data_IF_368027629582
#
_entry.id   IF_368027629582
#
_cell.length_a   1.000
_cell.length_b   1.000
_cell.length_c   1.000
_cell.angle_alpha   90.00
_cell.angle_beta   90.00
_cell.angle_gamma   90.00
#
_symmetry.space_group_name_H-M   'P 1'
#
loop_
_entity.id
_entity.type
_entity.pdbx_description
1 polymer ?
#
# COMPACT_ATOMS: atom_id res chain seq x y z
N UNK A 1 6.47 -8.35 4.49
CA UNK A 1 4.72 -8.20 5.23
C UNK A 1 3.48 -7.34 4.48
N UNK A 2 3.94 -6.04 4.16
CA UNK A 2 3.04 -5.25 3.46
C UNK A 2 2.95 -5.73 2.49
N UNK A 3 4.07 -5.87 1.31
CA UNK A 3 4.08 -5.98 -0.01
C UNK A 3 3.57 -7.22 -0.64
N UNK A 4 3.63 -8.44 0.72
CA UNK A 4 3.04 -9.74 0.67
C UNK A 4 1.69 -9.89 0.63
N UNK A 5 1.21 -9.05 1.77
CA UNK A 5 -0.33 -9.19 2.26
C UNK A 5 -0.86 -8.41 0.87
N UNK A 6 -0.81 -7.10 0.37
CA UNK A 6 -1.16 -6.63 -0.82
C UNK A 6 -1.19 -7.51 -2.38
N UNK A 7 0.28 -8.30 -2.60
CA UNK A 7 0.23 -8.93 -3.52
C UNK A 7 -0.84 -10.05 -3.56
N UNK A 8 -1.04 -10.76 -2.66
CA UNK A 8 -1.76 -11.98 -1.81
C UNK A 8 -3.33 -11.42 -2.39
N UNK A 9 -3.19 -10.40 -1.48
CA UNK A 9 -5.01 -9.71 -1.46
C UNK A 9 -5.41 -9.60 -3.13
N UNK A 10 -4.31 -8.86 -4.03
CA UNK A 10 -4.61 -8.65 -5.13
C UNK A 10 -5.09 -9.81 -5.73
N UNK A 11 -4.17 -11.07 -5.91
CA UNK A 11 -3.90 -12.16 -6.57
C UNK A 11 -5.63 -13.20 -5.82
N UNK A 12 -6.25 -13.17 -5.00
CA UNK A 12 -7.19 -13.62 -4.24
C UNK A 12 -8.09 -12.86 -4.67
N UNK A 13 -8.44 -11.81 -4.76
CA UNK A 13 -9.30 -11.26 -5.77
C UNK A 13 -9.55 -11.77 -7.11
N UNK A 14 -8.58 -11.13 -7.87
CA UNK A 14 -8.78 -11.58 -8.81
C UNK A 14 -9.16 -12.89 -9.01
N UNK A 15 -8.57 -14.27 -8.42
CA UNK A 15 -9.04 -15.51 -8.25
C UNK A 15 -10.01 -15.83 -8.09
N UNK A 16 -10.63 -15.39 -7.18
CA UNK A 16 -12.65 -15.49 -6.79
C UNK A 16 -12.86 -14.87 -7.62
N UNK A 17 -13.14 -13.72 -8.73
CA UNK A 17 -13.41 -13.15 -9.85
C UNK A 17 -13.73 -14.55 -10.70
N UNK A 18 -13.21 -15.56 -10.99
CA UNK A 18 -13.56 -16.77 -11.31
C UNK A 18 -13.87 -17.99 -10.88
N UNK A 19 -13.83 -17.80 -9.62
CA UNK A 19 -14.06 -18.85 -8.84
C UNK A 19 -15.46 -19.42 -7.96
N UNK A 20 -15.94 -18.02 -8.37
CA UNK A 20 -16.92 -17.46 -7.50
C UNK A 20 -17.96 -18.49 -7.49
N UNK A 21 -18.35 -19.03 -8.36
CA UNK A 21 -19.46 -20.26 -8.69
C UNK A 21 -19.19 -21.73 -8.09
N UNK A 22 -18.33 -21.66 -7.15
CA UNK A 22 -17.85 -22.74 -6.39
C UNK A 22 -18.06 -22.72 -5.18
N UNK A 23 -18.96 -23.17 -4.59
CA UNK A 23 -19.51 -22.87 -2.74
C UNK A 23 -17.63 -22.89 -2.16
N UNK A 24 -17.19 -23.87 -2.12
CA UNK A 24 -15.79 -24.37 -1.21
C UNK A 24 -15.14 -22.82 -1.41
N UNK A 25 -14.51 -23.21 -2.73
CA UNK A 25 -13.68 -21.96 -3.44
C UNK A 25 -14.07 -21.08 -2.46
N UNK A 26 -15.08 -20.51 -2.95
CA UNK A 26 -15.42 -18.99 -2.44
C UNK A 26 -15.83 -18.83 -0.91
N UNK A 27 -15.68 -19.68 -0.29
CA UNK A 27 -15.92 -19.50 1.21
C UNK A 27 -14.30 -19.42 1.00
N UNK A 28 -12.86 -19.79 0.92
CA UNK A 28 -11.68 -19.86 1.32
C UNK A 28 -11.58 -18.42 1.26
N UNK A 29 -11.59 -18.06 -0.12
CA UNK A 29 -11.40 -16.95 -1.35
C UNK A 29 -11.77 -15.59 -0.18
N UNK A 30 -13.05 -15.97 0.46
CA UNK A 30 -14.10 -14.67 1.44
C UNK A 30 -12.83 -14.93 2.56
N UNK A 31 -12.02 -15.67 3.45
CA UNK A 31 -11.47 -15.78 4.08
C UNK A 31 -10.06 -14.82 3.95
N UNK A 32 -9.68 -15.86 2.96
CA UNK A 32 -8.32 -15.18 2.60
C UNK A 32 -8.38 -13.54 2.30
N UNK A 33 -9.35 -12.98 1.72
CA UNK A 33 -9.80 -11.81 1.08
C UNK A 33 -9.55 -11.05 2.50
N UNK A 34 -10.28 -11.91 3.86
CA UNK A 34 -10.35 -11.03 5.17
C UNK A 34 -8.77 -11.09 5.75
N UNK A 35 -8.19 -11.82 5.84
CA UNK A 35 -7.22 -12.12 6.42
C UNK A 35 -5.86 -11.48 5.77
N UNK A 36 -6.20 -11.14 4.42
CA UNK A 36 -4.97 -10.72 4.11
C UNK A 36 -5.18 -8.99 4.25
N UNK A 37 -6.71 -8.51 4.00
CA UNK A 37 -7.31 -7.24 4.02
C UNK A 37 -6.36 -6.82 5.13
N UNK A 38 -6.87 -7.52 6.37
CA UNK A 38 -6.89 -7.10 7.66
C UNK A 38 -4.99 -7.21 7.94
N UNK A 39 -4.06 -8.10 7.46
CA UNK A 39 -2.84 -8.03 7.26
C UNK A 39 -1.98 -6.51 6.81
N UNK A 40 -2.65 -6.20 6.06
CA UNK A 40 -2.14 -4.87 5.56
C UNK A 40 -2.31 -3.25 6.73
N UNK A 41 -3.30 -3.49 7.34
CA UNK A 41 -4.14 -2.38 8.43
C UNK A 41 -2.28 -1.77 9.50
N UNK A 42 -1.94 -3.07 9.97
CA UNK A 42 -0.90 -2.67 11.16
C UNK A 42 0.63 -2.08 10.67
N UNK A 43 0.64 -2.54 9.54
CA UNK A 43 1.77 -2.23 8.29
C UNK A 43 1.65 -0.95 7.80
N UNK A 44 0.73 -0.46 7.58
CA UNK A 44 0.17 1.18 6.84
C UNK A 44 0.39 1.52 8.15
N UNK A 45 -0.52 1.14 8.94
CA UNK A 45 -0.50 2.85 10.41
C UNK A 45 0.52 2.72 10.96
N UNK A 46 1.80 1.65 11.33
CA UNK A 46 2.61 2.22 11.76
C UNK A 46 4.03 3.23 10.47
N UNK A 47 3.99 2.58 9.15
CA UNK A 47 4.34 3.57 8.46
C UNK A 47 3.91 4.80 8.75
N UNK A 48 3.12 5.32 8.79
CA UNK A 48 2.37 6.84 9.03
C UNK A 48 2.93 7.09 10.51
N UNK A 49 2.87 6.65 11.18
CA UNK A 49 3.87 7.30 12.34
C UNK A 49 5.09 7.47 12.53
N UNK A 50 5.90 6.37 11.76
CA UNK A 50 7.25 6.91 11.64
C UNK A 50 7.79 7.26 11.00
N UNK A 51 6.57 8.25 10.25
CA UNK A 51 7.37 9.62 9.12
C UNK A 51 6.83 10.97 10.20
N UNK A 52 6.07 10.70 11.21
CA UNK A 52 4.92 12.08 12.22
C UNK A 52 6.14 12.71 12.99
N UNK A 53 7.51 12.64 13.10
CA UNK A 53 8.05 12.76 14.18
C UNK A 53 8.17 14.04 14.79
N UNK A 54 7.79 15.02 14.51
CA UNK A 54 6.86 16.53 15.18
C UNK A 54 5.26 16.70 15.10
N UNK A 55 4.39 15.39 14.67
CA UNK A 55 2.90 15.76 14.70
C UNK A 55 2.08 14.94 14.66
N UNK A 56 2.66 13.99 15.65
CA UNK A 56 1.92 12.26 15.70
C UNK A 56 -0.07 11.93 15.92
N UNK A 57 -0.27 12.98 16.39
CA UNK A 57 -1.41 13.29 16.55
C UNK A 57 -1.92 13.86 15.25
N UNK A 58 -1.86 14.51 14.76
CA UNK A 58 -2.00 15.03 13.04
C UNK A 58 -1.85 13.66 12.21
N UNK A 59 -0.94 13.51 12.02
CA UNK A 59 -0.27 12.29 11.31
C UNK A 59 -1.90 11.35 11.83
N UNK A 60 -1.81 10.77 12.93
CA UNK A 60 -2.55 9.81 13.09
C UNK A 60 -4.08 10.32 12.29
N UNK A 61 -4.74 11.48 12.89
CA UNK A 61 -5.91 11.53 12.34
C UNK A 61 -6.93 11.89 10.65
N UNK A 62 -5.22 12.18 9.76
CA UNK A 62 -4.83 12.36 8.86
C UNK A 62 -5.25 10.89 8.19
N UNK A 63 -4.50 9.87 8.71
CA UNK A 63 -4.81 8.26 8.63
C UNK A 63 -5.80 7.34 8.88
N UNK A 64 -6.54 7.86 9.71
CA UNK A 64 -8.05 7.86 10.08
C UNK A 64 -8.29 8.36 9.07
N UNK A 65 -8.72 9.45 8.34
CA UNK A 65 -9.54 10.33 7.63
C UNK A 65 -9.40 9.47 6.17
N UNK A 66 -8.02 9.33 5.80
CA UNK A 66 -7.74 8.46 4.52
C UNK A 66 -8.31 6.75 4.76
N UNK A 67 -8.17 6.61 5.57
CA UNK A 67 -8.69 4.88 5.73
C UNK A 67 -10.44 5.02 5.72
N UNK A 68 -11.03 5.98 6.32
CA UNK A 68 -12.73 6.33 5.96
C UNK A 68 -13.05 6.79 4.61
N UNK A 69 -12.12 7.71 4.07
CA UNK A 69 -12.22 8.22 2.43
C UNK A 69 -12.33 6.40 1.21
N UNK A 70 -11.04 5.95 2.03
CA UNK A 70 -11.08 4.50 1.24
C UNK A 70 -12.14 4.03 1.35
N UNK A 71 -12.63 3.47 2.44
CA UNK A 71 -13.30 2.50 2.71
C UNK A 71 -14.91 3.26 1.79
N UNK A 72 -15.75 4.73 1.96
CA UNK A 72 -16.39 5.10 1.02
C UNK A 72 -15.95 5.24 -0.53
N UNK A 73 -15.04 5.48 -0.84
CA UNK A 73 -14.38 5.34 -2.09
C UNK A 73 -14.86 3.51 -2.45
N UNK A 74 -14.25 2.84 -1.60
CA UNK A 74 -14.42 1.31 -2.34
C UNK A 74 -15.82 1.11 -2.76
N UNK A 75 -16.77 1.12 -1.34
CA UNK A 75 -18.27 0.45 -1.16
C UNK A 75 -18.87 1.89 -2.51
N UNK A 76 -18.63 3.23 -2.94
CA UNK A 76 -19.27 3.82 -4.08
C UNK A 76 -18.69 3.22 -5.26
N UNK A 77 -17.31 2.89 -5.75
CA UNK A 77 -17.08 2.22 -6.78
C UNK A 77 -17.43 0.95 -6.81
N UNK A 78 -17.52 0.15 -6.03
CA UNK A 78 -18.64 -1.07 -5.89
C UNK A 78 -19.94 -1.12 -6.10
N UNK A 79 -20.55 0.03 -5.70
CA UNK A 79 -21.94 -0.31 -5.71
C UNK A 79 -22.26 0.83 -7.55
N UNK A 80 -21.66 1.29 -8.02
CA UNK A 80 -21.43 1.51 -9.74
C UNK A 80 -20.75 0.56 -10.45
N UNK A 81 -20.01 -0.24 -9.78
CA UNK A 81 -19.82 -1.17 -10.74
C UNK A 81 -21.18 -2.22 -10.80
N UNK A 82 -21.48 -2.68 -9.81
CA UNK A 82 -23.11 -3.32 -9.27
C UNK A 82 -24.17 -2.86 -10.47
N UNK A 83 -24.19 -1.57 -10.01
CA UNK A 83 -25.09 -0.72 -10.65
C UNK A 83 -25.40 -0.26 -12.12
N UNK A 84 -23.82 -0.48 -13.04
CA UNK A 84 -23.89 -0.72 -14.14
C UNK A 84 -23.90 -2.33 -15.07
N UNK A 85 -24.73 -2.93 -14.14
CA UNK A 85 -24.94 -4.23 -14.66
C UNK A 85 -24.20 -5.38 -15.14
N UNK A 86 -22.74 -4.66 -14.06
CA UNK A 86 -21.57 -6.36 -14.18
C UNK A 86 -21.59 -7.00 -13.33
N UNK A 87 -22.31 -7.19 -12.21
CA UNK A 87 -22.82 -8.75 -11.63
C UNK A 87 -22.22 -8.51 -10.35
N UNK A 88 -22.83 -9.46 -9.49
CA UNK A 88 -22.14 -9.23 -8.10
C UNK A 88 -21.15 -9.71 -7.59
N UNK A 89 -20.35 -10.15 -8.91
CA UNK A 89 -18.66 -10.46 -8.87
C UNK A 89 -17.53 -9.01 -8.98
N UNK A 90 -18.55 -8.59 -9.99
CA UNK A 90 -17.96 -7.02 -10.03
C UNK A 90 -17.01 -6.22 -9.12
N UNK A 91 -17.51 -6.07 -8.00
CA UNK A 91 -16.88 -5.81 -6.54
C UNK A 91 -15.39 -6.35 -6.59
N UNK A 92 -15.35 -7.39 -6.76
CA UNK A 92 -14.00 -8.19 -7.03
C UNK A 92 -12.49 -6.93 -7.76
N UNK A 93 -13.08 -7.27 -9.00
CA UNK A 93 -12.28 -6.49 -9.80
C UNK A 93 -11.95 -5.05 -9.58
N UNK A 94 -12.61 -4.48 -8.62
CA UNK A 94 -12.78 -3.10 -7.99
C UNK A 94 -11.75 -3.19 -7.12
N UNK A 95 -12.11 -4.12 -6.43
CA UNK A 95 -11.30 -4.35 -5.12
C UNK A 95 -9.58 -5.09 -5.17
N UNK A 96 -9.97 -5.73 -6.84
CA UNK A 96 -8.23 -6.08 -7.16
C UNK A 96 -7.12 -4.36 -7.73
N UNK A 97 -8.44 -4.08 -8.51
CA UNK A 97 -7.72 -2.82 -9.04
C UNK A 97 -7.29 -2.11 -8.29
N UNK A 98 -8.03 -1.58 -6.76
CA UNK A 98 -7.61 -0.53 -5.91
C UNK A 98 -6.29 -1.30 -5.14
N UNK A 99 -5.81 -2.51 -4.80
CA UNK A 99 -5.15 -3.22 -4.23
C UNK A 99 -3.85 -3.32 -5.10
N UNK A 100 -3.89 -3.52 -6.55
CA UNK A 100 -2.66 -2.91 -7.58
C UNK A 100 -2.42 -1.56 -7.40
N UNK A 101 -3.32 -0.91 -7.69
CA UNK A 101 -3.19 0.68 -7.50
C UNK A 101 -2.49 0.83 -5.58
N UNK A 102 -2.77 0.49 -4.81
CA UNK A 102 -1.68 0.22 -3.60
C UNK A 102 -0.35 0.05 -3.14
N UNK A 103 -0.57 -1.06 -3.59
CA UNK A 103 0.70 -2.02 -4.05
C UNK A 103 2.04 -1.20 -5.24
N UNK A 104 1.78 -0.33 -6.21
CA UNK A 104 2.20 0.49 -7.06
C UNK A 104 2.56 1.83 -6.04
N UNK A 105 1.40 2.40 -4.94
CA UNK A 105 2.01 3.27 -4.66
C UNK A 105 3.20 3.09 -3.58
N UNK A 106 3.03 1.73 -2.94
CA UNK A 106 3.97 1.61 -2.36
C UNK A 106 5.16 1.43 -2.34
N UNK A 107 5.64 0.82 -3.70
CA UNK A 107 6.94 0.38 -4.35
C UNK A 107 7.46 1.97 -4.51
N UNK A 108 6.42 2.62 -5.61
CA UNK A 108 7.15 4.24 -5.69
C UNK A 108 7.49 4.63 -4.78
N UNK A 109 6.44 4.84 -3.37
CA UNK A 109 7.07 5.31 -1.97
C UNK A 109 8.38 5.12 -1.46
N UNK A 110 8.92 3.80 -1.44
CA UNK A 110 9.83 3.18 -0.97
C UNK A 110 11.35 3.61 -2.21
N UNK A 111 11.04 3.73 -3.68
CA UNK A 111 11.94 4.05 -4.45
C UNK A 111 12.10 5.18 -4.49
N UNK A 112 11.40 6.28 -3.82
CA UNK A 112 11.73 7.83 -3.39
C UNK A 112 12.71 7.67 -1.84
N UNK A 113 11.91 6.98 -1.40
CA UNK A 113 12.93 6.91 -0.34
C UNK A 113 14.33 6.52 -0.38
N UNK A 114 14.67 5.32 -0.88
CA UNK A 114 15.88 4.96 -1.33
C UNK A 114 16.80 5.90 -2.03
N UNK A 115 15.84 6.79 -3.41
CA UNK A 115 16.70 8.21 -3.91
C UNK A 115 17.02 9.46 -3.19
N UNK A 116 16.22 9.36 -2.23
CA UNK A 116 16.44 10.12 -1.03
C UNK A 116 17.76 10.46 -0.16
N UNK A 117 17.82 9.23 0.27
CA UNK A 117 19.20 8.30 0.83
C UNK A 117 20.21 8.02 0.24
N UNK A 118 19.76 7.90 -1.21
CA UNK A 118 21.69 7.99 -2.04
C UNK A 118 22.11 9.46 -2.25
N UNK A 119 20.84 10.55 -1.83
CA UNK A 119 21.28 12.11 -2.41
C UNK A 119 21.86 12.71 -0.91
N UNK A 120 21.84 11.91 -0.36
CA UNK A 120 22.38 12.94 1.28
C UNK A 120 24.18 12.00 1.10
N UNK A 121 25.32 13.01 0.99
CA UNK A 121 26.32 13.03 0.68
C UNK A 121 27.00 11.83 2.37
N UNK A 122 27.88 10.73 1.99
CA UNK A 122 27.90 10.19 2.95
C UNK A 122 28.94 11.17 3.74
N UNK A 123 29.07 11.06 5.31
CA UNK A 123 29.70 12.00 6.65
C UNK A 123 31.35 11.75 5.62
N UNK A 124 31.66 11.05 5.52
CA UNK A 124 33.02 10.52 5.33
C UNK A 124 33.86 10.90 3.38
N UNK A 125 32.29 11.23 2.66
CA UNK A 125 32.68 12.33 1.40
C UNK A 125 32.87 13.79 1.89
N UNK A 126 31.87 14.17 2.59
CA UNK A 126 31.38 15.85 3.26
C UNK A 126 33.00 16.17 3.82
N UNK A 127 33.62 15.24 4.59
CA UNK A 127 35.08 15.11 5.70
C UNK A 127 35.93 15.53 4.56
N UNK A 128 36.16 14.50 3.67
CA UNK A 128 37.07 14.74 2.41
C UNK A 128 36.92 15.98 1.34
N UNK A 129 36.19 16.37 1.03
CA UNK A 129 35.98 17.65 0.13
C UNK A 129 35.96 18.94 1.01
N UNK A 130 36.05 18.24 2.38
CA UNK A 130 36.96 19.95 3.35
C UNK A 130 38.27 19.91 3.61
N UNK A 131 39.06 18.92 3.03
CA UNK A 131 40.46 18.85 2.98
C UNK A 131 40.75 19.46 2.16
N UNK A 132 42.07 20.67 2.52
CA UNK A 132 42.77 21.22 2.18
C UNK A 132 43.32 20.22 1.66
N UNK A 133 44.25 20.68 -0.05
CA UNK A 133 44.49 19.83 -1.55
C UNK A 133 46.06 19.86 -0.93
N UNK A 134 46.70 18.39 -0.28
CA UNK A 134 47.74 18.60 -0.33
C UNK A 134 48.72 18.41 -1.01
N UNK A 135 49.62 19.72 -0.58
CA UNK A 135 50.64 20.52 -1.30
C UNK A 135 51.82 19.29 -0.83
N UNK A 136 52.12 17.93 -2.01
CA UNK A 136 53.13 17.27 -2.24
C UNK A 136 54.26 18.15 -2.37
N UNK A 137 55.21 18.12 -2.01
CA UNK A 137 56.59 19.16 -2.18
C UNK A 137 57.39 18.81 -3.64
#
# INVERSE_FOLDING_TARGET
MLYTALGGLALVLALFTIGAHHKVAAAAAVFLIGALGFATVPPLQKRVLDHAHGAPTLASAVNIGAFNAGNALAAWLGGIAISGGLGYTSPNWVGAALATSALALAFLSSSLEKRAARRTPSPQQAAADTRPPVSVP
#
